data_IF_968116715137
#
_entry.id   IF_968116715137
#
_cell.length_a   1.000
_cell.length_b   1.000
_cell.length_c   1.000
_cell.angle_alpha   90.00
_cell.angle_beta   90.00
_cell.angle_gamma   90.00
#
_symmetry.space_group_name_H-M   'P 1'
#
loop_
_entity.id
_entity.type
_entity.pdbx_description
1 polymer ?
#
# COMPACT_ATOMS: atom_id res chain seq x y z
N UNK A 1 -5.15 -19.84 18.28
CA UNK A 1 -4.20 -20.25 17.61
C UNK A 1 -2.68 -20.78 18.28
N UNK A 2 -2.45 -21.57 17.41
CA UNK A 2 -1.43 -22.60 18.52
C UNK A 2 0.38 -21.91 17.57
N UNK A 3 1.12 -22.33 18.56
CA UNK A 3 2.70 -22.25 17.74
C UNK A 3 2.66 -22.67 16.18
N UNK A 4 2.09 -23.35 16.01
CA UNK A 4 2.36 -24.68 14.71
C UNK A 4 1.44 -23.44 13.43
N UNK A 5 0.46 -23.46 13.95
CA UNK A 5 -0.68 -22.51 13.41
C UNK A 5 -0.10 -21.04 13.27
N UNK A 6 0.67 -20.24 13.99
CA UNK A 6 1.60 -18.95 13.58
C UNK A 6 2.66 -19.31 12.85
N UNK A 7 2.98 -20.16 13.12
CA UNK A 7 4.56 -20.36 12.01
C UNK A 7 4.36 -20.63 10.74
N UNK A 8 3.05 -21.32 10.71
CA UNK A 8 2.66 -21.65 9.17
C UNK A 8 2.37 -20.88 8.79
N UNK A 9 1.91 -19.47 9.53
CA UNK A 9 0.99 -18.27 8.26
C UNK A 9 2.59 -17.57 8.32
N UNK A 10 3.36 -17.27 9.24
CA UNK A 10 4.52 -16.58 9.14
C UNK A 10 5.38 -17.27 8.29
N UNK A 11 5.83 -18.60 7.66
CA UNK A 11 6.61 -19.24 6.50
C UNK A 11 5.81 -18.72 5.08
N UNK A 12 4.52 -18.60 4.79
CA UNK A 12 3.56 -18.05 4.08
C UNK A 12 4.25 -16.58 3.86
N UNK A 13 3.61 -15.77 4.61
CA UNK A 13 4.34 -14.28 4.76
C UNK A 13 5.40 -14.22 3.90
N UNK A 14 6.34 -14.47 4.83
CA UNK A 14 8.05 -15.14 4.40
C UNK A 14 8.18 -15.35 3.02
N UNK A 15 7.16 -16.37 2.56
CA UNK A 15 7.93 -16.66 1.04
C UNK A 15 7.13 -16.24 0.09
N UNK A 16 5.66 -15.63 0.31
CA UNK A 16 5.15 -14.26 -0.76
C UNK A 16 5.89 -13.00 -0.71
N UNK A 17 7.01 -12.75 0.33
CA UNK A 17 7.85 -11.80 0.49
C UNK A 17 8.80 -12.04 -0.38
N UNK A 18 9.24 -13.26 -0.49
CA UNK A 18 10.52 -13.24 -1.03
C UNK A 18 10.93 -13.50 -3.16
N UNK A 19 9.08 -13.64 -3.28
CA UNK A 19 8.74 -13.51 -4.70
C UNK A 19 7.78 -11.87 -5.23
N UNK A 20 8.32 -11.09 -4.97
CA UNK A 20 7.96 -9.98 -5.78
C UNK A 20 7.83 -9.41 -7.39
N UNK A 21 8.47 -10.07 -7.56
CA UNK A 21 7.72 -10.62 -8.96
C UNK A 21 6.55 -11.08 -9.69
N UNK A 22 6.04 -11.76 -8.55
CA UNK A 22 4.58 -12.29 -8.53
C UNK A 22 3.61 -11.81 -8.07
N UNK A 23 3.86 -10.50 -7.19
CA UNK A 23 3.05 -9.99 -6.76
C UNK A 23 2.05 -9.31 -7.81
N UNK A 24 0.53 -9.27 -7.43
CA UNK A 24 -0.71 -8.55 -8.71
C UNK A 24 0.18 -6.85 -8.39
N UNK A 25 -0.66 -6.11 -9.10
CA UNK A 25 -0.79 -4.41 -9.07
C UNK A 25 -0.95 -4.14 -7.67
N UNK A 26 -2.20 -4.39 -7.17
CA UNK A 26 -2.77 -4.20 -6.24
C UNK A 26 -1.85 -5.06 -4.57
N UNK A 27 -1.14 -5.24 -4.90
CA UNK A 27 -0.25 -6.35 -4.22
C UNK A 27 0.63 -5.26 -3.56
N UNK A 28 1.29 -4.62 -4.85
CA UNK A 28 2.44 -3.83 -4.99
C UNK A 28 2.21 -2.76 -4.24
N UNK A 29 0.88 -2.06 -4.83
CA UNK A 29 0.68 -0.75 -4.17
C UNK A 29 0.41 -1.14 -3.09
N UNK A 30 -0.14 -1.78 -2.19
CA UNK A 30 -0.27 -2.33 -0.82
C UNK A 30 1.03 -1.99 -0.03
N UNK A 31 2.07 -3.04 -0.37
CA UNK A 31 3.79 -3.10 -0.41
C UNK A 31 4.20 -1.85 0.22
N UNK A 32 4.04 -1.19 -1.12
CA UNK A 32 4.52 0.52 -1.41
C UNK A 32 3.65 1.34 -0.10
N UNK A 33 2.29 1.45 0.30
CA UNK A 33 1.89 2.20 1.47
C UNK A 33 2.26 1.23 2.42
N UNK A 34 2.77 0.42 2.73
CA UNK A 34 2.86 0.16 4.46
C UNK A 34 4.34 0.01 4.60
N UNK A 35 5.23 -0.20 3.36
CA UNK A 35 6.84 0.21 3.59
C UNK A 35 7.41 1.51 3.71
N UNK A 36 8.23 1.69 4.76
CA UNK A 36 9.01 2.62 5.45
C UNK A 36 9.08 3.61 5.12
N UNK A 37 10.08 4.31 5.76
CA UNK A 37 9.44 6.37 5.01
C UNK A 37 10.17 6.43 3.95
N UNK A 38 9.23 7.42 3.36
CA UNK A 38 9.27 7.59 2.05
C UNK A 38 9.18 9.64 2.01
N UNK A 39 9.72 9.93 0.96
CA UNK A 39 9.92 11.45 0.98
C UNK A 39 8.68 12.01 0.30
N UNK A 40 8.03 13.27 0.81
CA UNK A 40 6.82 13.77 0.28
C UNK A 40 6.46 14.03 -0.83
N UNK A 41 7.35 13.70 -1.92
CA UNK A 41 7.13 13.95 -3.83
C UNK A 41 6.87 12.03 -3.71
N UNK A 42 7.08 11.20 -3.32
CA UNK A 42 7.00 9.98 -3.19
C UNK A 42 5.59 9.51 -2.29
N UNK A 43 4.95 9.83 -1.71
CA UNK A 43 3.76 9.66 -1.07
C UNK A 43 3.00 10.74 -1.80
N UNK A 44 3.00 11.80 -2.96
CA UNK A 44 2.39 12.40 -3.55
C UNK A 44 2.33 11.40 -4.94
N UNK A 45 2.98 10.88 -5.44
CA UNK A 45 2.97 9.59 -6.42
C UNK A 45 2.31 8.74 -6.08
N UNK A 46 2.22 8.12 -5.15
CA UNK A 46 1.91 6.68 -4.81
C UNK A 46 0.73 7.13 -4.78
N UNK A 47 -0.07 8.17 -4.19
CA UNK A 47 -1.74 8.74 -4.41
C UNK A 47 -1.56 8.76 -5.37
N UNK A 48 -0.95 9.04 -6.39
CA UNK A 48 -1.47 9.24 -7.87
C UNK A 48 -1.64 7.95 -8.43
N UNK A 49 -0.92 6.99 -8.13
CA UNK A 49 -0.99 5.65 -9.04
C UNK A 49 -1.94 4.60 -8.52
N UNK A 50 -2.09 4.35 -6.77
CA UNK A 50 -3.31 4.34 -6.62
C UNK A 50 -4.57 4.76 -6.62
N UNK A 51 -4.85 5.97 -7.03
CA UNK A 51 -5.94 6.37 -7.45
C UNK A 51 -6.20 6.01 -9.18
N UNK A 52 -5.17 6.02 -9.88
CA UNK A 52 -5.19 5.65 -11.31
C UNK A 52 -5.81 4.01 -11.15
N UNK A 53 -5.17 3.14 -10.18
CA UNK A 53 -5.29 1.79 -10.28
C UNK A 53 -7.04 1.53 -9.95
N UNK A 54 -7.14 2.40 -8.87
CA UNK A 54 -8.91 2.17 -8.31
C UNK A 54 -9.96 2.70 -9.57
N UNK A 55 -9.90 3.45 -10.59
CA UNK A 55 -10.14 3.94 -11.79
C UNK A 55 -9.71 3.03 -12.57
N UNK A 56 -8.97 1.93 -12.58
CA UNK A 56 -8.61 1.01 -13.65
C UNK A 56 -9.66 0.02 -13.76
N UNK A 57 -9.83 -0.66 -14.74
CA UNK A 57 -10.27 -2.26 -14.97
C UNK A 57 -9.99 -2.99 -14.33
N UNK A 58 -9.24 -2.89 -13.37
CA UNK A 58 -8.77 -4.29 -12.20
C UNK A 58 -9.90 -4.75 -11.31
N UNK A 59 -9.85 -5.74 -10.84
CA UNK A 59 -10.89 -6.70 -10.23
C UNK A 59 -11.26 -5.66 -9.05
N UNK A 60 -12.50 -6.22 -8.94
CA UNK A 60 -13.16 -5.51 -7.43
C UNK A 60 -12.27 -6.42 -5.98
N UNK A 61 -11.94 -7.32 -6.07
CA UNK A 61 -11.64 -8.10 -5.15
C UNK A 61 -10.07 -7.13 -4.85
N UNK A 62 -9.36 -6.73 -6.13
CA UNK A 62 -8.23 -6.40 -5.49
C UNK A 62 -8.36 -4.69 -5.58
N UNK A 63 -9.50 -4.00 -5.52
CA UNK A 63 -9.81 -2.73 -5.62
C UNK A 63 -9.98 -2.88 -4.22
N UNK A 64 -11.26 -3.82 -3.47
CA UNK A 64 -11.84 -3.63 -2.31
C UNK A 64 -10.29 -3.90 -1.16
N UNK A 65 -9.50 -4.58 -1.64
CA UNK A 65 -8.21 -5.43 -0.92
C UNK A 65 -7.19 -3.79 -0.46
N UNK A 66 -7.05 -2.80 -1.60
CA UNK A 66 -6.64 -1.79 -1.70
C UNK A 66 -6.43 -0.88 -1.05
N UNK A 67 -8.22 -0.60 -1.19
CA UNK A 67 -8.87 0.55 -0.71
C UNK A 67 -9.06 0.40 1.22
N UNK A 68 -8.52 -0.99 1.93
CA UNK A 68 -8.57 -1.22 3.03
C UNK A 68 -7.06 -0.45 3.85
N UNK A 69 -6.13 0.15 2.57
CA UNK A 69 -5.07 0.96 3.16
C UNK A 69 -5.10 2.43 2.40
N UNK A 70 -6.12 2.86 1.93
CA UNK A 70 -6.29 4.36 1.56
C UNK A 70 -6.12 5.39 2.64
N UNK A 71 -6.77 4.90 3.51
CA UNK A 71 -7.29 5.92 4.23
C UNK A 71 -6.00 6.61 5.13
N UNK A 72 -4.94 5.55 5.63
CA UNK A 72 -3.53 6.12 5.62
C UNK A 72 -2.65 6.69 4.94
N UNK A 73 -2.65 6.54 3.42
CA UNK A 73 -2.04 6.99 2.11
C UNK A 73 -3.03 8.47 2.27
N UNK A 74 -4.07 8.71 2.80
CA UNK A 74 -4.89 9.88 2.65
C UNK A 74 -4.61 10.59 3.89
N UNK A 75 -4.44 10.35 4.77
CA UNK A 75 -3.68 11.23 5.94
C UNK A 75 -2.60 11.72 5.58
N UNK A 76 -1.75 10.43 5.59
CA UNK A 76 -0.31 11.46 5.30
C UNK A 76 -0.02 12.24 3.82
N UNK A 77 -0.60 12.31 2.83
CA UNK A 77 -0.82 13.08 1.67
C UNK A 77 -1.43 14.35 2.29
N UNK A 78 -2.74 14.11 2.75
CA UNK A 78 -3.07 15.27 4.01
C UNK A 78 -2.07 16.37 4.36
N UNK A 79 -1.58 15.56 5.23
CA UNK A 79 -0.53 16.34 5.77
C UNK A 79 0.60 16.72 5.80
N UNK A 80 1.29 16.00 4.45
CA UNK A 80 2.20 16.74 3.51
C UNK A 80 1.71 18.03 3.34
N UNK A 81 0.35 18.21 2.39
CA UNK A 81 -0.67 19.01 1.41
C UNK A 81 -0.42 20.50 2.19
N UNK A 82 -0.76 20.49 3.57
CA UNK A 82 -0.95 21.05 4.80
C UNK A 82 0.24 21.89 5.25
N UNK A 83 0.93 20.85 5.26
CA UNK A 83 2.44 21.51 5.42
C UNK A 83 3.21 22.64 4.43
N UNK A 84 2.68 21.95 3.12
CA UNK A 84 3.12 23.26 2.25
C UNK A 84 2.61 24.22 2.15
N UNK A 85 1.13 24.22 2.19
CA UNK A 85 -0.06 25.36 2.43
C UNK A 85 1.08 26.03 3.35
N UNK A 86 0.99 26.05 4.56
CA UNK A 86 1.59 27.04 5.76
C UNK A 86 2.68 27.26 5.94
N UNK A 87 3.84 26.33 5.04
CA UNK A 87 4.75 27.23 4.25
C UNK A 87 5.31 28.53 3.49
N UNK A 88 4.26 28.63 2.43
CA UNK A 88 4.34 30.10 1.54
C UNK A 88 3.77 31.15 2.17
#
# INVERSE_FOLDING_TARGET
>A
MTHEEFMREVRKANEWRRHPEKWTEAERLRERIISGPKKDKEWMHLRKDVVDFLRSNASEEDKKMLMAYTETLHMVCNAIDKDRTTRQ
#
